data_IF_980653907895
#
_entry.id   IF_980653907895
#
_cell.length_a   1.000
_cell.length_b   1.000
_cell.length_c   1.000
_cell.angle_alpha   90.00
_cell.angle_beta   90.00
_cell.angle_gamma   90.00
#
_symmetry.space_group_name_H-M   'P 1'
#
loop_
_entity.id
_entity.type
_entity.pdbx_description
1 polymer ?
#
# COMPACT_ATOMS: atom_id res chain seq x y z
N UNK A 1 8.38 -23.12 18.91
CA UNK A 1 7.26 -22.34 18.90
C UNK A 1 7.52 -21.70 17.83
N UNK A 2 6.22 -21.97 17.40
CA UNK A 2 5.65 -20.94 15.48
C UNK A 2 5.91 -19.76 16.73
N UNK A 3 6.64 -18.76 16.57
CA UNK A 3 6.28 -16.98 16.44
C UNK A 3 5.27 -16.90 15.72
N UNK A 4 4.44 -16.62 16.63
CA UNK A 4 3.10 -16.14 15.92
C UNK A 4 3.12 -14.45 15.17
N UNK A 5 3.12 -14.51 14.06
CA UNK A 5 3.16 -13.04 13.46
C UNK A 5 2.14 -12.16 13.90
N UNK A 6 2.70 -10.59 14.15
CA UNK A 6 1.79 -9.55 14.48
C UNK A 6 0.80 -9.33 13.68
N UNK A 7 0.90 -10.00 12.59
CA UNK A 7 -0.37 -10.26 11.60
C UNK A 7 -1.30 -10.91 11.26
N UNK A 8 -2.50 -11.15 11.38
CA UNK A 8 -3.20 -12.32 10.53
C UNK A 8 -2.88 -12.29 9.22
N UNK A 9 -1.74 -13.61 8.78
CA UNK A 9 -2.00 -13.70 7.49
C UNK A 9 -3.62 -13.63 6.72
N UNK A 10 -3.50 -13.56 5.59
CA UNK A 10 -4.75 -13.91 4.71
C UNK A 10 -4.56 -15.00 4.39
N UNK A 11 -5.70 -15.59 4.42
CA UNK A 11 -6.18 -17.45 4.06
C UNK A 11 -4.80 -17.77 3.41
N UNK A 12 -4.92 -17.21 1.79
CA UNK A 12 -3.64 -18.27 1.17
C UNK A 12 -2.49 -18.36 1.24
N UNK A 13 -2.03 -17.64 2.16
CA UNK A 13 -0.72 -17.17 2.47
C UNK A 13 -0.58 -18.15 3.99
N UNK A 14 -1.38 -17.97 4.61
CA UNK A 14 -1.60 -18.95 6.31
C UNK A 14 -1.96 -20.18 5.68
N UNK A 15 -2.60 -20.85 4.65
CA UNK A 15 -2.81 -22.03 4.67
C UNK A 15 -1.70 -22.79 3.13
N UNK A 16 -0.87 -22.31 3.13
CA UNK A 16 0.24 -22.40 2.00
C UNK A 16 -0.09 -22.49 0.52
N UNK A 17 -1.31 -22.23 0.53
CA UNK A 17 -1.75 -21.96 -0.94
C UNK A 17 -1.38 -21.21 -1.71
N UNK A 18 -0.18 -21.69 -2.41
CA UNK A 18 0.39 -20.43 -3.43
C UNK A 18 -0.27 -20.43 -4.67
N UNK A 19 -0.33 -21.34 -4.84
CA UNK A 19 -1.65 -21.19 -6.23
C UNK A 19 -2.77 -20.39 -6.19
N UNK A 20 -3.32 -20.77 -4.95
CA UNK A 20 -4.21 -20.11 -4.84
C UNK A 20 -4.21 -18.10 -4.65
N UNK A 21 -2.97 -18.03 -3.96
CA UNK A 21 -2.30 -17.05 -4.41
C UNK A 21 -2.09 -16.51 -5.68
N UNK A 22 -1.09 -17.04 -6.13
CA UNK A 22 -1.57 -16.37 -7.41
C UNK A 22 -2.55 -16.03 -8.33
N UNK A 23 -3.61 -16.75 -8.32
CA UNK A 23 -5.11 -17.11 -8.80
C UNK A 23 -5.80 -15.40 -8.49
N UNK A 24 -5.17 -15.27 -7.01
CA UNK A 24 -6.03 -13.62 -6.47
C UNK A 24 -5.29 -12.96 -7.09
N UNK A 25 -3.71 -13.08 -6.95
CA UNK A 25 -3.40 -11.41 -7.78
C UNK A 25 -3.62 -11.08 -9.59
N UNK A 26 -3.49 -12.28 -9.95
CA UNK A 26 -3.89 -12.38 -11.71
C UNK A 26 -5.50 -11.97 -11.70
N UNK A 27 -6.14 -12.48 -10.77
CA UNK A 27 -7.59 -11.79 -10.83
C UNK A 27 -7.62 -10.27 -10.10
N UNK A 28 -7.06 -10.10 -9.54
CA UNK A 28 -6.83 -8.71 -9.29
C UNK A 28 -6.41 -7.86 -10.41
N UNK A 29 -5.06 -8.20 -10.49
CA UNK A 29 -4.25 -7.61 -11.79
C UNK A 29 -4.64 -7.74 -13.03
N UNK A 30 -5.25 -8.71 -13.94
CA UNK A 30 -4.54 -9.15 -15.16
C UNK A 30 -5.54 -9.31 -15.50
N UNK A 31 -7.14 -9.97 -14.85
CA UNK A 31 -8.28 -10.32 -15.43
C UNK A 31 -9.36 -8.81 -15.54
N UNK A 32 -10.07 -8.62 -16.45
CA UNK A 32 -11.11 -7.68 -16.65
C UNK A 32 -12.35 -8.32 -15.69
N UNK A 33 -12.94 -7.72 -14.96
CA UNK A 33 -14.31 -7.65 -14.69
C UNK A 33 -15.25 -7.85 -14.96
N UNK A 34 -16.35 -8.72 -14.67
CA UNK A 34 -17.17 -9.59 -15.89
C UNK A 34 -18.43 -8.09 -15.80
N UNK A 35 -18.63 -7.35 -15.20
CA UNK A 35 -19.30 -6.43 -15.33
C UNK A 35 -19.32 -5.44 -16.07
N UNK A 36 -18.09 -5.30 -15.95
CA UNK A 36 -17.60 -3.96 -16.91
C UNK A 36 -16.22 -4.14 -17.86
N UNK A 37 -15.78 -5.30 -17.87
CA UNK A 37 -15.20 -5.82 -19.29
C UNK A 37 -13.64 -4.63 -18.80
N UNK A 38 -13.52 -3.85 -18.07
CA UNK A 38 -12.24 -3.26 -17.64
C UNK A 38 -11.33 -3.80 -16.28
N UNK A 39 -10.10 -3.78 -16.34
CA UNK A 39 -9.25 -4.05 -15.23
C UNK A 39 -9.82 -3.22 -13.80
N UNK A 40 -9.82 -4.03 -12.61
CA UNK A 40 -9.73 -2.65 -11.61
C UNK A 40 -8.89 -1.84 -11.72
N UNK A 41 -9.67 -0.66 -11.27
CA UNK A 41 -8.80 0.26 -10.89
C UNK A 41 -7.19 0.36 -10.76
N UNK A 42 -7.39 -0.25 -9.27
CA UNK A 42 -6.54 -0.19 -8.58
C UNK A 42 -5.47 -1.28 -9.01
N UNK A 43 -5.21 -1.91 -10.31
CA UNK A 43 -4.23 -2.76 -10.52
C UNK A 43 -3.18 -1.99 -11.63
N UNK A 44 -4.38 -0.51 -11.68
CA UNK A 44 -3.36 0.04 -13.11
C UNK A 44 -2.65 1.39 -11.81
N UNK A 45 -3.27 1.25 -10.65
CA UNK A 45 -2.12 2.77 -9.70
C UNK A 45 -0.84 2.32 -9.60
N UNK A 46 -0.06 1.51 -9.72
CA UNK A 46 1.05 0.98 -9.18
C UNK A 46 2.17 1.75 -10.84
N UNK A 47 1.50 1.70 -11.71
CA UNK A 47 2.15 2.22 -13.01
C UNK A 47 1.69 3.05 -13.82
N UNK A 48 0.70 4.32 -12.87
CA UNK A 48 -0.50 5.26 -13.53
C UNK A 48 1.19 6.23 -13.39
N UNK A 49 1.65 7.03 -14.44
CA UNK A 49 2.20 7.79 -14.61
C UNK A 49 2.24 8.28 -15.92
N UNK A 50 1.07 9.48 -16.03
CA UNK A 50 0.88 9.90 -17.59
C UNK A 50 1.57 10.86 -17.84
N UNK A 51 2.63 11.27 -17.07
CA UNK A 51 3.63 12.96 -16.94
C UNK A 51 4.82 12.46 -17.00
N UNK A 52 5.49 10.94 -16.68
CA UNK A 52 6.63 10.54 -16.98
C UNK A 52 7.70 11.49 -15.90
N UNK A 53 6.83 12.03 -15.02
CA UNK A 53 7.86 12.58 -13.77
C UNK A 53 7.74 12.25 -12.62
N UNK A 54 7.12 10.98 -12.09
CA UNK A 54 6.70 10.24 -11.00
C UNK A 54 8.09 10.04 -9.96
N UNK A 55 9.05 9.94 -10.92
CA UNK A 55 10.63 9.72 -10.38
C UNK A 55 11.39 11.13 -9.74
N UNK A 56 10.94 12.55 -10.53
CA UNK A 56 11.64 13.02 -10.31
C UNK A 56 10.82 14.14 -9.44
N UNK A 57 8.95 13.98 -9.42
CA UNK A 57 8.41 14.59 -8.25
C UNK A 57 8.46 13.56 -6.82
N UNK A 58 9.14 12.60 -6.69
CA UNK A 58 9.57 11.82 -5.63
C UNK A 58 9.01 12.22 -4.16
N UNK A 59 9.66 13.82 -3.78
CA UNK A 59 9.58 14.21 -2.97
C UNK A 59 8.69 15.63 -2.40
N UNK A 60 7.91 15.54 -3.68
CA UNK A 60 6.54 16.61 -3.86
C UNK A 60 5.47 16.11 -3.39
N UNK A 61 4.11 16.51 -3.36
CA UNK A 61 2.67 16.15 -3.83
C UNK A 61 2.84 17.16 -4.96
N UNK A 62 1.73 16.19 -5.51
CA UNK A 62 1.39 16.53 -6.93
C UNK A 62 -0.24 16.44 -7.36
N UNK A 63 -0.88 17.06 -7.85
CA UNK A 63 -2.03 16.90 -8.15
C UNK A 63 -2.11 15.19 -8.87
N UNK A 64 -1.23 14.53 -9.41
CA UNK A 64 -0.85 13.41 -9.70
C UNK A 64 -1.22 12.28 -8.77
N UNK A 65 -0.87 13.00 -7.31
CA UNK A 65 -1.05 11.91 -6.80
C UNK A 65 -2.31 12.06 -6.37
N UNK A 66 -2.89 12.97 -6.23
CA UNK A 66 -4.18 12.76 -5.77
C UNK A 66 -5.16 12.18 -6.77
N UNK A 67 -4.90 12.40 -8.01
CA UNK A 67 -5.56 11.49 -8.89
C UNK A 67 -5.34 10.15 -8.71
N UNK A 68 -3.90 9.54 -8.31
CA UNK A 68 -3.64 8.19 -8.06
C UNK A 68 -4.60 7.77 -7.18
N UNK A 69 -4.68 8.50 -6.02
CA UNK A 69 -5.15 7.72 -5.02
C UNK A 69 -6.79 7.44 -5.22
N UNK A 70 -7.21 8.05 -6.29
CA UNK A 70 -8.94 7.89 -6.71
C UNK A 70 -8.90 6.56 -7.60
N UNK A 71 -7.92 5.98 -8.27
CA UNK A 71 -7.81 4.38 -8.63
C UNK A 71 -7.80 3.53 -7.93
N UNK A 72 -7.78 3.77 -6.22
CA UNK A 72 -7.81 3.13 -5.09
C UNK A 72 -9.03 3.34 -4.27
N UNK A 73 -10.17 3.80 -4.92
CA UNK A 73 -11.56 4.05 -4.99
C UNK A 73 -11.34 5.15 -3.70
N UNK A 74 -10.25 6.06 -3.80
CA UNK A 74 -10.35 7.50 -2.72
C UNK A 74 -11.42 8.53 -3.34
N UNK A 75 -12.24 9.04 -1.75
CA UNK A 75 -12.24 10.83 -2.84
C UNK A 75 -11.55 11.64 -2.04
N UNK A 76 -10.75 12.76 -2.79
CA UNK A 76 -9.96 13.93 -2.22
C UNK A 76 -10.82 15.03 -2.11
N UNK A 77 -11.29 15.44 -0.75
CA UNK A 77 -11.96 16.60 -0.28
C UNK A 77 -11.02 17.58 -0.85
N UNK A 78 -12.22 18.50 -1.32
CA UNK A 78 -11.69 20.39 -2.00
C UNK A 78 -10.27 20.47 -1.31
N UNK A 79 -10.76 20.41 0.27
CA UNK A 79 -9.93 21.31 1.04
C UNK A 79 -8.75 20.67 1.26
N UNK A 80 -8.33 18.84 0.94
CA UNK A 80 -7.20 18.16 1.01
C UNK A 80 -6.58 18.26 -0.16
N UNK A 81 -6.89 18.71 -1.20
CA UNK A 81 -6.15 19.01 -2.28
C UNK A 81 -5.69 20.55 -2.39
N UNK A 82 -6.63 21.90 -1.70
CA UNK A 82 -5.73 22.97 -1.45
C UNK A 82 -5.03 23.20 -0.31
N UNK A 83 -4.77 21.77 0.63
CA UNK A 83 -3.74 21.45 1.73
C UNK A 83 -2.04 21.23 0.93
N UNK A 84 -2.67 20.44 -0.21
CA UNK A 84 -1.70 19.13 -0.04
C UNK A 84 -0.67 19.88 -1.91
N UNK A 85 -1.61 20.55 -2.63
CA UNK A 85 -1.33 21.50 -3.34
C UNK A 85 -0.83 23.20 -3.55
N UNK A 86 -1.45 23.83 -2.56
CA UNK A 86 -1.39 25.14 -1.86
C UNK A 86 0.20 25.27 -1.37
N UNK A 87 0.19 26.55 -0.51
CA UNK A 87 1.61 26.75 -0.60
C UNK A 87 1.68 26.72 0.95
N UNK A 88 1.14 25.72 1.35
CA UNK A 88 1.07 24.29 2.79
C UNK A 88 1.78 23.70 2.42
N UNK A 89 1.78 23.32 1.39
CA UNK A 89 2.44 21.80 1.03
C UNK A 89 4.10 22.16 1.33
N UNK A 90 4.61 22.93 1.87
CA UNK A 90 6.28 23.12 1.71
C UNK A 90 6.31 22.22 2.89
N UNK A 91 5.62 22.17 4.05
CA UNK A 91 6.48 21.17 5.40
C UNK A 91 5.97 19.90 4.82
N UNK A 92 4.57 19.24 4.36
CA UNK A 92 4.68 18.00 4.07
C UNK A 92 5.86 17.61 3.09
N UNK A 93 6.06 18.08 2.09
CA UNK A 93 7.19 18.12 0.94
C UNK A 93 8.26 17.66 1.79
N UNK A 94 8.73 18.81 3.03
CA UNK A 94 10.03 18.84 3.82
C UNK A 94 9.44 17.67 4.74
N UNK A 95 8.56 16.97 5.50
CA UNK A 95 8.23 16.36 6.24
C UNK A 95 8.65 14.10 5.29
N UNK A 96 8.25 14.61 3.92
CA UNK A 96 8.36 13.35 3.00
C UNK A 96 9.68 13.21 2.46
N UNK A 97 10.76 14.30 2.25
CA UNK A 97 11.90 14.41 2.29
C UNK A 97 13.05 13.83 3.59
N UNK A 98 12.04 14.18 4.46
CA UNK A 98 12.89 13.40 5.85
C UNK A 98 12.34 12.05 6.46
N UNK A 99 11.59 11.34 5.64
CA UNK A 99 11.44 9.91 5.04
C UNK A 99 12.78 9.15 4.29
N UNK A 100 13.04 9.79 3.40
CA UNK A 100 14.06 9.65 2.89
C UNK A 100 13.79 9.19 1.12
N UNK A 101 14.45 8.70 0.75
CA UNK A 101 14.46 8.10 -0.45
C UNK A 101 13.31 6.41 -0.31
N UNK A 102 12.42 5.79 -1.53
CA UNK A 102 11.67 4.68 -1.21
C UNK A 102 12.96 3.57 -1.09
N UNK A 103 12.38 2.22 -0.47
CA UNK A 103 13.15 1.23 0.17
C UNK A 103 11.97 0.11 0.53
N UNK A 104 12.57 -1.18 0.44
CA UNK A 104 11.64 -2.13 1.32
C UNK A 104 11.26 -1.85 2.50
N UNK A 105 9.91 -2.38 3.58
CA UNK A 105 9.71 -1.98 4.59
C UNK A 105 10.61 -2.99 4.88
N UNK A 106 10.97 -4.45 4.76
CA UNK A 106 12.19 -5.26 5.00
C UNK A 106 12.87 -4.90 5.86
N UNK A 107 13.82 -3.64 4.92
CA UNK A 107 14.40 -3.59 5.39
C UNK A 107 14.71 -2.65 6.73
N UNK A 108 13.53 -2.05 7.15
CA UNK A 108 13.38 -1.61 8.35
C UNK A 108 13.30 -2.42 10.03
N UNK A 109 14.76 -2.52 10.21
CA UNK A 109 14.90 -3.07 11.13
C UNK A 109 14.84 -2.73 12.53
N UNK A 110 14.06 -1.50 12.99
CA UNK A 110 14.22 -0.40 14.08
C UNK A 110 12.48 -0.47 14.20
N UNK A 111 11.57 -0.59 15.13
CA UNK A 111 10.29 0.13 15.06
C UNK A 111 10.31 1.31 14.81
N UNK A 112 8.99 1.44 14.32
CA UNK A 112 8.66 2.54 13.87
C UNK A 112 7.77 3.33 15.30
N UNK A 113 8.04 4.75 15.61
CA UNK A 113 7.61 5.26 17.25
C UNK A 113 6.89 6.50 16.17
N UNK A 114 5.82 7.05 17.07
CA UNK A 114 5.28 8.33 16.68
C UNK A 114 6.19 9.47 16.01
N UNK A 115 7.84 9.68 16.44
CA UNK A 115 8.55 10.54 16.51
C UNK A 115 9.51 10.00 15.26
N UNK A 116 9.26 8.74 14.26
CA UNK A 116 9.55 8.20 13.02
C UNK A 116 9.54 9.14 12.04
N UNK A 117 10.26 9.23 10.81
CA UNK A 117 9.89 10.36 10.00
C UNK A 117 8.12 9.87 9.21
N UNK A 118 8.00 8.89 8.96
CA UNK A 118 7.01 8.67 7.96
C UNK A 118 6.13 8.79 9.18
N UNK A 119 5.97 8.32 10.55
CA UNK A 119 4.67 8.12 11.36
C UNK A 119 4.57 9.68 10.92
N UNK A 120 5.56 10.72 11.62
CA UNK A 120 4.93 12.43 11.51
C UNK A 120 4.46 12.64 10.37
N UNK A 121 4.71 12.37 9.22
CA UNK A 121 4.08 12.22 8.04
C UNK A 121 2.69 12.18 7.53
N UNK A 122 2.88 10.45 8.59
CA UNK A 122 1.09 10.43 8.02
C UNK A 122 0.66 10.89 9.19
N UNK A 123 1.26 11.56 10.20
CA UNK A 123 -0.16 12.14 11.10
C UNK A 123 -0.39 13.46 10.84
N UNK A 124 0.41 14.32 10.14
CA UNK A 124 0.37 15.74 9.56
C UNK A 124 -0.41 15.29 8.37
N UNK A 125 -0.23 14.58 7.32
CA UNK A 125 -1.85 14.26 6.35
C UNK A 125 -2.71 14.28 7.13
N UNK A 126 -2.97 13.31 8.25
CA UNK A 126 -4.15 13.75 8.96
C UNK A 126 -4.56 14.63 9.69
N UNK A 127 -4.08 15.63 9.68
CA UNK A 127 -4.89 16.83 10.81
C UNK A 127 -5.31 17.60 9.41
N UNK A 128 -5.46 17.32 8.47
CA UNK A 128 -5.58 18.12 7.27
C UNK A 128 -7.07 17.44 7.46
N UNK A 129 -8.39 18.31 7.31
CA UNK A 129 -9.45 18.58 7.27
C UNK A 129 -10.16 16.96 5.92
N UNK A 130 -10.53 15.89 6.49
CA UNK A 130 -11.12 15.18 5.41
C UNK A 130 -10.07 14.12 5.14
N UNK A 131 -8.76 14.10 5.45
CA UNK A 131 -7.60 12.99 5.21
C UNK A 131 -7.72 12.25 6.78
N UNK A 132 -8.87 11.11 6.13
CA UNK A 132 -8.62 10.16 7.03
C UNK A 132 -7.30 8.83 6.74
N UNK A 133 -7.10 8.20 7.78
CA UNK A 133 -5.83 7.36 7.93
C UNK A 133 -5.89 6.19 6.48
N UNK A 134 -7.07 5.78 5.69
CA UNK A 134 -7.17 5.49 4.35
C UNK A 134 -6.36 6.27 2.94
N UNK A 135 -6.67 7.39 3.54
CA UNK A 135 -6.31 8.38 2.10
C UNK A 135 -4.60 8.79 2.84
N UNK A 136 -4.35 9.13 3.81
CA UNK A 136 -3.01 9.10 3.89
C UNK A 136 -2.15 8.10 4.06
N UNK A 137 -2.25 6.61 4.32
CA UNK A 137 -1.71 5.91 3.93
C UNK A 137 -1.80 5.97 2.22
N UNK A 138 -2.27 5.72 1.53
CA UNK A 138 -2.88 5.56 0.12
C UNK A 138 -1.17 6.82 -0.73
N UNK A 139 -1.68 7.77 -0.14
CA UNK A 139 -0.49 8.72 -0.48
C UNK A 139 0.75 8.83 -0.38
N UNK A 140 0.88 8.02 1.07
CA UNK A 140 2.34 7.75 1.49
C UNK A 140 2.89 6.50 0.62
N UNK A 141 2.03 5.70 0.25
CA UNK A 141 2.24 4.18 -0.44
C UNK A 141 2.46 4.85 -1.61
N UNK A 142 2.01 5.94 -2.38
CA UNK A 142 2.38 6.60 -3.80
C UNK A 142 3.69 7.32 -3.82
N UNK A 143 4.05 7.55 -2.96
CA UNK A 143 5.39 8.18 -2.50
C UNK A 143 6.56 7.22 -2.24
N UNK A 144 6.20 6.20 -1.38
CA UNK A 144 6.87 5.47 -1.05
C UNK A 144 6.39 3.76 -1.39
N UNK A 145 6.00 3.41 -1.99
CA UNK A 145 5.63 2.45 -2.54
C UNK A 145 5.79 1.04 -2.38
N UNK A 146 7.72 1.14 -1.78
CA UNK A 146 7.86 -0.08 -1.16
C UNK A 146 8.23 -0.20 0.56
N UNK A 147 8.19 0.60 0.93
CA UNK A 147 7.90 1.11 2.33
C UNK A 147 6.57 1.11 3.46
N UNK A 148 5.69 1.84 2.56
CA UNK A 148 4.51 2.08 3.25
C UNK A 148 3.02 1.04 3.02
N UNK A 149 2.67 0.01 3.41
CA UNK A 149 1.62 -0.25 3.42
C UNK A 149 0.31 0.39 3.29
N UNK A 150 -0.58 0.05 2.47
CA UNK A 150 -1.93 0.67 2.08
C UNK A 150 -2.91 0.05 2.83
N UNK A 151 -3.76 1.20 3.85
CA UNK A 151 -4.39 1.08 4.82
C UNK A 151 -6.04 0.95 3.96
N UNK A 152 -7.06 0.13 4.49
CA UNK A 152 -8.42 0.28 4.72
C UNK A 152 -8.88 -0.23 5.83
N UNK A 153 -10.18 0.00 5.65
CA UNK A 153 -11.20 -1.34 6.65
C UNK A 153 -11.02 -2.82 6.25
N UNK A 154 -11.15 -2.80 5.08
CA UNK A 154 -11.02 -4.40 4.75
C UNK A 154 -9.94 -4.71 4.77
N UNK A 155 -8.62 -4.63 4.42
CA UNK A 155 -6.83 -4.83 4.98
C UNK A 155 -6.84 -4.46 6.30
N UNK A 156 -7.50 -3.93 7.56
CA UNK A 156 -7.43 -3.82 8.89
C UNK A 156 -7.92 -4.40 9.33
N UNK A 157 -9.14 -5.01 8.69
CA UNK A 157 -9.91 -6.19 9.30
C UNK A 157 -9.24 -7.51 9.07
N UNK A 158 -8.74 -7.71 7.67
CA UNK A 158 -8.23 -8.95 7.12
C UNK A 158 -6.62 -9.83 7.99
N UNK A 159 -5.84 -8.48 8.44
CA UNK A 159 -5.00 -8.69 8.53
C UNK A 159 -4.85 -8.31 10.23
N UNK A 160 -6.25 -7.97 11.19
CA UNK A 160 -5.65 -8.00 11.94
C UNK A 160 -5.19 -6.20 13.10
N UNK A 161 -5.30 -5.47 11.84
CA UNK A 161 -4.24 -4.35 11.81
C UNK A 161 -5.12 -3.54 12.10
N UNK A 162 -6.70 -3.30 12.48
CA UNK A 162 -7.06 -1.88 13.00
C UNK A 162 -6.39 -1.10 13.51
N UNK A 163 -5.93 -1.18 15.06
CA UNK A 163 -5.59 -0.70 16.02
C UNK A 163 -4.27 0.16 15.83
N UNK A 164 -3.10 -0.96 14.99
CA UNK A 164 -1.59 0.02 14.51
C UNK A 164 -1.66 -1.00 12.91
N UNK A 165 -1.24 -0.66 11.77
CA UNK A 165 -0.75 -1.12 10.82
C UNK A 165 0.52 -1.08 10.45
N UNK A 166 1.23 0.11 10.06
CA UNK A 166 2.34 0.23 9.76
C UNK A 166 3.45 -1.00 10.80
N UNK A 167 3.43 -0.67 12.16
CA UNK A 167 4.78 -1.45 13.05
C UNK A 167 4.55 -2.89 12.75
N UNK A 168 3.23 -3.66 13.18
CA UNK A 168 3.01 -4.71 12.51
C UNK A 168 3.37 -6.19 11.63
N UNK A 169 2.65 -4.60 10.43
CA UNK A 169 3.25 -5.11 9.38
C UNK A 169 5.31 -5.20 8.89
N UNK A 170 5.75 -4.19 9.53
CA UNK A 170 7.08 -4.00 9.59
C UNK A 170 7.56 -5.52 10.40
N UNK A 171 7.09 -5.70 11.20
CA UNK A 171 7.66 -6.30 12.17
C UNK A 171 7.40 -8.06 11.54
N UNK A 172 5.89 -8.64 10.53
CA UNK A 172 5.97 -9.64 10.26
C UNK A 172 6.72 -9.50 8.69
N UNK A 173 7.38 -8.58 8.15
CA UNK A 173 8.31 -8.81 6.66
C UNK A 173 9.82 -8.44 7.18
N UNK A 174 10.28 -7.81 8.16
CA UNK A 174 11.90 -7.86 8.94
C UNK A 174 12.40 -8.79 8.93
N UNK A 175 11.61 -9.86 9.25
CA UNK A 175 12.08 -11.56 9.26
C UNK A 175 12.73 -11.82 7.60
N UNK A 176 12.33 -11.49 6.65
CA UNK A 176 12.56 -12.04 5.36
C UNK A 176 11.68 -12.88 4.73
N UNK A 177 11.51 -14.02 5.29
CA UNK A 177 10.87 -14.81 4.96
C UNK A 177 9.50 -14.59 4.15
N UNK A 178 8.32 -13.81 5.04
CA UNK A 178 7.28 -13.35 4.28
C UNK A 178 7.82 -13.04 3.19
N UNK A 179 8.66 -11.69 3.08
CA UNK A 179 9.22 -11.08 1.81
C UNK A 179 9.17 -11.97 0.82
N UNK A 180 10.50 -12.41 1.17
CA UNK A 180 10.52 -13.19 -0.05
C UNK A 180 9.28 -13.65 -0.91
N UNK A 181 8.95 -15.00 0.65
CA UNK A 181 7.77 -15.19 -0.42
C UNK A 181 6.26 -14.55 -1.45
N UNK A 182 6.38 -13.34 -0.73
CA UNK A 182 5.69 -12.34 -1.53
C UNK A 182 6.01 -12.09 -3.12
N UNK A 183 7.83 -11.73 -2.82
CA UNK A 183 8.29 -11.42 -4.26
C UNK A 183 8.47 -13.04 -4.96
N UNK A 184 8.46 -14.32 -4.44
CA UNK A 184 7.72 -15.18 -5.37
C UNK A 184 6.58 -15.04 -6.20
N UNK A 185 5.51 -14.82 -5.44
CA UNK A 185 4.15 -14.59 -6.28
C UNK A 185 4.17 -14.03 -6.82
N UNK A 186 4.60 -13.12 -6.80
CA UNK A 186 4.59 -12.10 -7.51
C UNK A 186 5.47 -12.46 -9.11
N UNK A 187 6.25 -13.25 -9.03
CA UNK A 187 6.72 -13.37 -10.02
C UNK A 187 5.76 -14.57 -10.51
N UNK A 188 5.62 -15.61 -9.99
CA UNK A 188 4.99 -16.44 -10.45
C UNK A 188 3.23 -16.07 -11.02
N UNK A 189 2.66 -14.93 -10.42
CA UNK A 189 1.73 -14.05 -10.80
C UNK A 189 2.04 -13.51 -12.22
N UNK A 190 3.31 -13.34 -12.20
CA UNK A 190 3.70 -12.58 -14.03
C UNK A 190 3.77 -11.01 -14.06
N UNK A 191 3.84 -10.52 -12.55
CA UNK A 191 3.85 -9.25 -12.41
C UNK A 191 5.02 -8.38 -12.59
N UNK A 192 4.95 -7.32 -13.04
CA UNK A 192 6.22 -6.64 -12.89
C UNK A 192 7.25 -5.92 -11.12
N UNK A 193 8.03 -5.31 -11.72
CA UNK A 193 9.20 -4.56 -10.43
C UNK A 193 8.41 -4.12 -9.99
N UNK A 194 7.05 -2.99 -10.35
CA UNK A 194 6.51 -1.96 -10.07
C UNK A 194 5.43 -2.12 -9.13
N UNK A 195 5.16 -3.43 -8.98
CA UNK A 195 4.74 -4.17 -7.80
C UNK A 195 5.40 -4.78 -6.77
N UNK A 196 5.54 -4.12 -5.79
CA UNK A 196 6.51 -3.96 -4.44
C UNK A 196 5.66 -5.56 -3.69
N UNK A 197 6.45 -5.64 -2.58
CA UNK A 197 6.07 -7.13 -1.58
C UNK A 197 5.27 -6.85 -0.57
N UNK A 198 4.94 -5.44 -0.43
CA UNK A 198 3.82 -4.83 0.74
C UNK A 198 2.23 -4.77 -0.32
N UNK A 199 2.66 -4.38 -1.59
CA UNK A 199 1.34 -4.49 -2.18
C UNK A 199 0.77 -5.90 -2.75
N UNK A 200 1.80 -6.70 -2.97
CA UNK A 200 0.96 -7.94 -2.65
C UNK A 200 0.29 -8.38 -1.73
N UNK A 201 0.69 -8.18 -0.43
CA UNK A 201 0.29 -8.29 0.60
C UNK A 201 -1.28 -7.49 0.61
N UNK A 202 -1.06 -6.65 0.57
CA UNK A 202 -2.27 -5.72 0.49
C UNK A 202 -3.14 -6.01 -0.73
N UNK A 203 -3.02 -6.45 -1.47
CA UNK A 203 -3.54 -6.95 -2.72
C UNK A 203 -4.48 -8.29 -1.94
N UNK A 204 -3.38 -9.20 -1.53
CA UNK A 204 -3.89 -10.39 -1.41
C UNK A 204 -4.97 -10.34 0.23
N UNK A 205 -4.75 -9.47 1.26
CA UNK A 205 -5.55 -8.91 2.05
C UNK A 205 -6.71 -8.67 1.83
N UNK A 206 -6.83 -7.79 0.64
CA UNK A 206 -8.20 -7.00 0.57
C UNK A 206 -8.99 -7.46 -0.31
N UNK A 207 -8.67 -8.28 -0.89
CA UNK A 207 -9.29 -9.68 -1.64
C UNK A 207 -10.05 -10.70 -1.00
N UNK A 208 -9.54 -11.12 -0.17
CA UNK A 208 -9.56 -12.39 0.65
C UNK A 208 -10.95 -11.86 1.68
N UNK A 209 -10.62 -9.96 2.17
CA UNK A 209 -11.29 -9.73 3.04
C UNK A 209 -12.35 -8.80 2.36
N UNK A 210 -12.57 -9.02 0.95
CA UNK A 210 -13.81 -8.97 -0.03
C UNK A 210 -14.63 -10.10 0.01
N UNK A 211 -13.94 -11.28 0.58
CA UNK A 211 -14.86 -12.38 -0.32
C UNK A 211 -14.22 -13.34 -1.65
N UNK A 212 -13.04 -12.66 -1.83
CA UNK A 212 -12.76 -13.31 -3.46
C UNK A 212 -11.87 -15.18 -2.88
N UNK A 213 -12.56 -15.79 -3.83
CA UNK A 213 -11.88 -17.63 -3.16
C UNK A 213 -11.50 -17.78 -4.78
N UNK A 214 -10.12 -18.28 -4.41
CA UNK A 214 -9.43 -18.65 -5.65
C UNK A 214 -10.07 -20.11 -6.25
N UNK A 215 -9.83 -19.93 -7.53
CA UNK A 215 -9.99 -21.41 -8.45
C UNK A 215 -9.47 -22.34 -7.82
N UNK A 216 -9.66 -23.87 -7.58
CA UNK A 216 -9.14 -24.85 -7.22
C UNK A 216 -8.59 -25.30 -7.98
#
# INVERSE_FOLDING_TARGET
MVDQLPIRLPRVLRDGDDDGAVDVLQEYFTRPLRKTGYLRTGALWDSWDPSGNRDRDANIFTAEDLVAVTLLSVQVPAQGAFFLLGENNAELNRLLVDVGPDRDLSDETEPFTPESPVCRLETALREIHGVGRTMASKIIARKRPRLYPIYDDVIGRELGTKAAHLEPVREALCDGELHVRLLDLRVRAGLGDAIPAVRVLDVLAWMQGKGYKPAL
#
